data_IF_254559457426
#
_entry.id   IF_254559457426
#
_cell.length_a   1.000
_cell.length_b   1.000
_cell.length_c   1.000
_cell.angle_alpha   90.00
_cell.angle_beta   90.00
_cell.angle_gamma   90.00
#
_symmetry.space_group_name_H-M   'P 1'
#
loop_
_entity.id
_entity.type
_entity.pdbx_description
1 polymer ?
#
# COMPACT_ATOMS: atom_id res chain seq x y z
N UNK A 1 8.25 9.72 -51.44
CA UNK A 1 8.94 8.86 -50.82
C UNK A 1 9.40 9.63 -49.40
N UNK A 2 8.54 9.40 -48.35
CA UNK A 2 9.17 9.85 -47.13
C UNK A 2 10.27 9.06 -46.34
N UNK A 3 11.30 10.08 -46.36
CA UNK A 3 12.74 9.52 -45.85
C UNK A 3 12.90 8.51 -44.07
N UNK A 4 13.25 7.56 -44.42
CA UNK A 4 13.10 6.26 -43.44
C UNK A 4 13.89 7.30 -42.56
N UNK A 5 14.60 8.21 -41.97
CA UNK A 5 15.03 9.11 -40.84
C UNK A 5 13.82 9.44 -40.32
N UNK A 6 12.90 10.26 -41.04
CA UNK A 6 11.62 10.83 -41.09
C UNK A 6 10.45 10.23 -39.74
N UNK A 7 10.66 8.70 -39.99
CA UNK A 7 9.50 7.92 -39.88
C UNK A 7 10.74 7.47 -38.32
N UNK A 8 11.71 7.11 -38.39
CA UNK A 8 12.26 6.73 -36.91
C UNK A 8 12.20 7.83 -35.97
N UNK A 9 12.03 9.49 -36.55
CA UNK A 9 12.09 10.02 -35.70
C UNK A 9 10.85 10.52 -34.70
N UNK A 10 9.69 10.03 -35.68
CA UNK A 10 8.32 10.25 -35.30
C UNK A 10 8.17 9.05 -34.52
N UNK A 11 8.72 8.00 -34.45
CA UNK A 11 8.39 6.83 -33.84
C UNK A 11 8.85 6.79 -32.64
N UNK A 12 10.30 7.53 -32.31
CA UNK A 12 11.28 7.14 -31.00
C UNK A 12 10.25 8.94 -30.41
N UNK A 13 9.88 9.71 -31.19
CA UNK A 13 9.10 11.05 -30.21
C UNK A 13 7.70 10.22 -29.77
N UNK A 14 6.95 9.55 -30.79
CA UNK A 14 5.77 8.60 -29.90
C UNK A 14 6.23 7.50 -28.54
N UNK A 15 7.01 7.08 -28.68
CA UNK A 15 7.82 6.28 -27.54
C UNK A 15 8.05 6.95 -26.40
N UNK A 16 8.59 8.02 -26.71
CA UNK A 16 8.80 8.92 -25.73
C UNK A 16 7.67 9.62 -24.80
N UNK A 17 6.95 10.26 -25.89
CA UNK A 17 5.60 10.70 -25.20
C UNK A 17 4.88 10.13 -24.20
N UNK A 18 4.69 8.39 -24.83
CA UNK A 18 3.27 7.11 -24.12
C UNK A 18 4.82 6.88 -22.90
N UNK A 19 5.76 7.19 -22.78
CA UNK A 19 6.77 6.63 -21.54
C UNK A 19 6.28 7.67 -20.44
N UNK A 20 6.55 9.41 -20.94
CA UNK A 20 6.27 9.81 -20.22
C UNK A 20 4.46 9.99 -19.99
N UNK A 21 3.71 9.64 -19.77
CA UNK A 21 2.39 9.34 -19.58
C UNK A 21 2.73 8.08 -18.58
N UNK A 22 3.31 7.67 -18.85
CA UNK A 22 3.97 6.67 -16.91
C UNK A 22 4.31 7.55 -16.38
N UNK A 23 3.77 8.58 -16.09
CA UNK A 23 4.65 9.18 -14.60
C UNK A 23 4.82 8.71 -13.32
N UNK A 24 5.39 8.42 -12.99
CA UNK A 24 5.17 7.98 -11.74
C UNK A 24 4.00 8.57 -10.13
N UNK A 25 3.36 7.80 -9.81
CA UNK A 25 2.00 8.08 -9.29
C UNK A 25 2.71 9.12 -7.74
N UNK A 26 3.02 10.09 -7.74
CA UNK A 26 3.60 10.55 -6.75
C UNK A 26 2.72 10.38 -5.17
N UNK A 27 2.75 9.61 -4.37
CA UNK A 27 2.13 9.55 -3.22
C UNK A 27 2.27 10.57 -2.63
N UNK A 28 1.91 11.78 -2.25
CA UNK A 28 2.33 12.27 -1.12
C UNK A 28 1.25 12.36 0.08
N UNK A 29 1.95 12.15 1.00
CA UNK A 29 1.52 12.11 2.50
C UNK A 29 0.95 13.30 3.42
N UNK A 30 -0.48 13.15 2.98
CA UNK A 30 -0.95 14.64 3.55
C UNK A 30 -1.75 14.27 4.79
N UNK A 31 -1.78 13.03 5.67
CA UNK A 31 -2.09 12.67 6.89
C UNK A 31 -0.82 12.68 7.88
N UNK A 32 -1.23 13.06 8.78
CA UNK A 32 0.22 13.05 9.91
C UNK A 32 -0.21 12.64 10.92
N UNK A 33 -1.23 11.68 10.99
CA UNK A 33 -1.50 10.45 11.42
C UNK A 33 -1.01 9.15 11.36
N UNK A 34 0.02 8.85 11.96
CA UNK A 34 0.41 7.25 11.35
C UNK A 34 0.17 6.05 12.08
N UNK A 35 -0.89 6.27 13.32
CA UNK A 35 -1.02 5.46 13.99
C UNK A 35 -3.03 4.95 13.60
N UNK A 36 -2.84 3.61 12.81
CA UNK A 36 -4.37 2.83 12.22
C UNK A 36 -5.37 3.25 13.29
N UNK A 37 -4.94 2.46 14.45
CA UNK A 37 -5.99 2.65 15.08
C UNK A 37 -6.50 3.99 15.81
N UNK A 38 -6.00 5.36 15.61
CA UNK A 38 -6.37 6.78 15.93
C UNK A 38 -7.03 7.21 14.10
N UNK A 39 -6.99 6.77 13.36
CA UNK A 39 -7.26 7.42 11.71
C UNK A 39 -8.68 7.23 11.45
N UNK A 40 -9.68 7.75 11.92
CA UNK A 40 -11.28 7.42 11.73
C UNK A 40 -12.25 8.06 10.98
N UNK A 41 -11.33 9.42 10.48
CA UNK A 41 -12.00 10.34 9.84
C UNK A 41 -11.09 10.63 8.15
N UNK A 42 -11.50 10.02 7.23
CA UNK A 42 -10.60 10.00 5.83
C UNK A 42 -11.58 10.52 5.21
N UNK A 43 -10.91 11.80 4.30
CA UNK A 43 -12.10 12.05 2.95
C UNK A 43 -11.21 11.70 1.68
N UNK A 44 -11.89 12.05 0.07
CA UNK A 44 -11.44 12.18 -0.92
C UNK A 44 -9.41 12.69 -0.73
N UNK A 45 -8.72 12.02 -1.44
CA UNK A 45 -7.36 12.65 -1.38
C UNK A 45 -6.81 12.86 0.10
N UNK A 46 -6.99 11.84 0.84
CA UNK A 46 -6.71 12.35 2.17
C UNK A 46 -5.77 10.89 2.16
N UNK A 47 -4.40 11.03 2.82
CA UNK A 47 -3.69 9.95 3.11
C UNK A 47 -4.30 9.06 4.31
N UNK A 48 -4.21 7.68 4.25
CA UNK A 48 -4.59 6.81 5.47
C UNK A 48 -3.91 5.62 5.75
N UNK A 49 -3.90 5.91 7.02
CA UNK A 49 -2.97 4.64 7.92
C UNK A 49 -4.17 3.47 7.88
N UNK A 50 -3.73 2.05 7.02
CA UNK A 50 -3.43 1.47 7.79
C UNK A 50 -2.99 0.16 7.97
N UNK A 51 -2.85 -0.74 8.94
CA UNK A 51 -1.85 -2.07 9.35
C UNK A 51 -2.41 -3.61 8.92
N UNK A 52 -1.68 -4.50 8.00
CA UNK A 52 -1.71 -5.46 8.11
C UNK A 52 -1.38 -6.15 8.94
N UNK A 53 -1.36 -7.74 9.64
CA UNK A 53 -0.85 -8.27 10.54
C UNK A 53 -0.62 -9.87 10.31
N UNK A 54 0.16 -10.41 9.84
CA UNK A 54 0.27 -11.85 9.36
C UNK A 54 0.53 -12.35 10.74
N UNK A 55 0.20 -13.46 11.35
CA UNK A 55 0.46 -14.27 12.29
C UNK A 55 -0.62 -15.57 12.62
N UNK A 56 -0.23 -16.38 13.10
CA UNK A 56 -1.15 -17.43 13.49
C UNK A 56 -2.89 -17.15 14.18
N UNK A 57 -3.68 -17.77 13.60
CA UNK A 57 -5.02 -17.63 13.96
C UNK A 57 -5.28 -17.59 15.77
N UNK A 58 -4.68 -18.36 16.28
CA UNK A 58 -4.44 -18.33 17.63
C UNK A 58 -3.87 -16.77 18.51
N UNK A 59 -3.14 -15.92 17.91
CA UNK A 59 -2.43 -14.81 18.48
C UNK A 59 -3.66 -13.76 18.25
N UNK A 60 -4.75 -13.46 17.40
CA UNK A 60 -5.91 -12.77 17.60
C UNK A 60 -6.95 -13.49 18.42
N UNK A 61 -6.71 -14.74 19.34
CA UNK A 61 -7.66 -14.50 20.61
C UNK A 61 -7.49 -14.37 22.01
N UNK A 62 -8.31 -13.62 22.65
CA UNK A 62 -7.74 -13.97 24.19
C UNK A 62 -8.54 -15.55 24.65
N UNK A 63 -8.01 -16.03 25.36
CA UNK A 63 -8.04 -17.10 26.08
C UNK A 63 -8.49 -18.22 25.20
N UNK A 64 -7.89 -18.58 23.59
CA UNK A 64 -8.48 -19.49 22.79
C UNK A 64 -10.23 -19.12 22.25
N UNK A 65 -10.93 -17.96 22.74
CA UNK A 65 -12.31 -18.25 22.64
C UNK A 65 -12.67 -16.34 21.99
N UNK A 66 -11.89 -15.41 22.62
CA UNK A 66 -12.17 -14.17 22.42
C UNK A 66 -11.65 -13.37 21.07
N UNK A 67 -11.98 -13.01 20.24
CA UNK A 67 -11.59 -12.73 19.26
C UNK A 67 -11.35 -10.84 19.46
N UNK A 68 -10.06 -10.82 19.65
CA UNK A 68 -9.75 -9.49 19.96
C UNK A 68 -9.59 -8.34 18.31
N UNK A 69 -10.48 -7.05 18.44
CA UNK A 69 -9.73 -6.06 17.31
C UNK A 69 -9.03 -5.91 17.41
N UNK A 70 -8.68 -5.66 16.26
CA UNK A 70 -6.87 -4.93 15.43
C UNK A 70 -6.16 -3.87 16.53
N UNK A 71 -7.08 -3.10 17.13
CA UNK A 71 -7.02 -1.96 18.18
C UNK A 71 -7.04 -2.47 20.07
N UNK A 72 -7.44 -3.15 20.19
CA UNK A 72 -7.59 -3.80 21.23
C UNK A 72 -5.62 -3.78 21.63
N UNK A 73 -6.01 -3.10 22.26
CA UNK A 73 -4.69 -3.41 23.68
C UNK A 73 -4.00 -4.82 24.22
N UNK A 74 -5.23 -5.54 24.51
CA UNK A 74 -4.98 -6.49 24.55
C UNK A 74 -4.65 -8.19 24.06
N UNK A 75 -4.23 -7.84 22.29
CA UNK A 75 -3.89 -8.22 21.12
C UNK A 75 -2.68 -8.19 21.45
N UNK A 76 -1.61 -9.20 22.26
CA UNK A 76 -0.58 -9.58 21.89
C UNK A 76 0.31 -9.77 20.29
N UNK A 77 0.83 -9.27 19.96
CA UNK A 77 1.44 -9.39 18.42
C UNK A 77 3.16 -9.33 18.33
N UNK A 78 3.56 -10.00 19.52
CA UNK A 78 4.52 -10.38 20.27
C UNK A 78 5.98 -10.70 18.92
N UNK A 79 5.26 -11.67 17.92
CA UNK A 79 6.27 -12.64 16.86
C UNK A 79 5.54 -12.28 15.47
N UNK A 80 4.83 -11.38 15.64
CA UNK A 80 4.04 -11.24 13.76
C UNK A 80 4.68 -10.72 13.48
N UNK A 81 4.59 -10.40 11.83
CA UNK A 81 4.93 -9.71 10.71
C UNK A 81 3.87 -8.70 10.71
N UNK A 82 4.33 -7.32 10.80
CA UNK A 82 3.55 -6.51 10.61
C UNK A 82 3.95 -5.44 9.74
N UNK A 83 3.20 -5.40 8.74
CA UNK A 83 3.08 -4.28 7.70
C UNK A 83 2.84 -3.00 7.60
N UNK A 84 2.66 -1.87 7.45
CA UNK A 84 1.75 -0.75 7.85
C UNK A 84 2.00 0.46 6.13
N UNK A 85 0.51 0.45 5.93
CA UNK A 85 0.49 0.90 4.47
C UNK A 85 -0.04 2.11 4.29
N UNK A 86 0.02 3.57 3.89
CA UNK A 86 -0.46 4.78 3.55
C UNK A 86 -0.58 5.07 2.36
N UNK A 87 -1.52 4.55 1.70
CA UNK A 87 -2.05 5.64 0.49
C UNK A 87 -3.25 6.30 0.93
N UNK A 88 -3.13 7.31 -0.25
CA UNK A 88 -4.48 7.77 -0.42
C UNK A 88 -6.02 7.40 -0.73
N UNK A 89 -7.18 7.55 -0.64
CA UNK A 89 -8.08 7.00 -0.40
C UNK A 89 -8.81 6.84 -2.01
N UNK A 90 -8.49 7.43 -3.19
CA UNK A 90 -8.59 7.17 -4.11
C UNK A 90 -7.31 7.46 -5.63
N UNK A 91 -6.33 6.47 -4.06
CA UNK A 91 -5.32 6.40 -5.60
C UNK A 91 -5.38 4.50 -5.23
N UNK A 92 -5.01 4.11 -6.44
CA UNK A 92 -4.41 2.64 -6.84
C UNK A 92 -2.84 2.79 -5.82
N UNK A 93 -2.69 1.47 -5.41
CA UNK A 93 -1.72 1.18 -4.18
C UNK A 93 -1.77 0.00 -4.21
N UNK A 94 -0.09 -0.69 -4.59
CA UNK A 94 0.20 -1.51 -4.59
C UNK A 94 1.09 -2.75 -3.06
N UNK A 95 0.80 -3.49 -1.96
CA UNK A 95 1.36 -3.87 -1.29
C UNK A 95 2.05 -5.26 -1.51
N UNK A 96 3.68 -4.96 -1.58
CA UNK A 96 4.05 -6.36 -1.96
C UNK A 96 4.84 -6.93 -0.82
N UNK A 97 4.17 -8.40 -0.29
CA UNK A 97 4.59 -8.11 1.36
C UNK A 97 5.42 -9.88 0.40
N UNK A 98 6.83 -9.89 1.59
CA UNK A 98 7.70 -11.15 1.52
C UNK A 98 7.20 -11.84 2.50
N UNK A 99 6.88 -13.24 2.70
CA UNK A 99 5.97 -13.96 3.55
C UNK A 99 7.26 -15.19 3.74
N UNK A 100 8.44 -15.08 3.47
CA UNK A 100 9.18 -16.31 3.17
C UNK A 100 9.70 -16.67 4.78
N UNK A 101 9.51 -15.60 6.01
CA UNK A 101 9.65 -16.26 6.78
C UNK A 101 8.47 -16.43 7.74
N UNK A 102 7.64 -16.35 7.33
CA UNK A 102 6.24 -16.65 7.93
C UNK A 102 5.04 -17.70 7.31
N UNK A 103 4.39 -18.61 7.42
CA UNK A 103 3.58 -19.48 7.19
C UNK A 103 2.05 -19.94 8.20
N UNK A 104 1.37 -19.39 7.72
CA UNK A 104 0.08 -19.25 8.57
C UNK A 104 -0.42 -20.50 9.07
#
# INVERSE_FOLDING_TARGET
MASPHLSATISLLILTAAASLLSAVQSSDTNRVYSPCSDTKVQRSDGFTFGITFASRASFFLNSSLQLSPCDRRLSLSNSQISVFRPKVDEISLLTINTSSFFP
#
